data_IF_949676908466
#
_entry.id   IF_949676908466
#
_cell.length_a   1.000
_cell.length_b   1.000
_cell.length_c   1.000
_cell.angle_alpha   90.00
_cell.angle_beta   90.00
_cell.angle_gamma   90.00
#
_symmetry.space_group_name_H-M   'P 1'
#
loop_
_entity.id
_entity.type
_entity.pdbx_description
1 polymer ?
#
# COMPACT_ATOMS: atom_id res chain seq x y z
N UNK A 1 18.63 -11.92 25.60
CA UNK A 1 19.29 -12.58 25.09
C UNK A 1 20.09 -13.97 25.51
N UNK A 2 20.34 -14.13 27.03
CA UNK A 2 21.04 -14.68 27.39
C UNK A 2 20.62 -15.84 28.06
N UNK A 3 19.13 -15.60 28.25
CA UNK A 3 18.56 -17.37 28.68
C UNK A 3 18.32 -18.44 27.47
N UNK A 4 18.34 -18.29 26.33
CA UNK A 4 18.24 -19.20 25.22
C UNK A 4 19.58 -19.75 24.73
N UNK A 5 20.01 -19.04 25.33
CA UNK A 5 21.63 -19.57 25.29
C UNK A 5 22.37 -20.67 26.11
N UNK A 6 21.44 -20.52 27.04
CA UNK A 6 21.80 -21.21 28.29
C UNK A 6 20.92 -22.77 28.01
N UNK A 7 19.70 -22.67 27.77
CA UNK A 7 18.76 -23.99 27.40
C UNK A 7 19.55 -24.97 26.14
N UNK A 8 20.09 -24.67 25.26
CA UNK A 8 20.70 -25.01 24.46
C UNK A 8 22.06 -25.81 25.18
N UNK A 9 22.58 -25.16 26.03
CA UNK A 9 23.94 -25.68 26.08
C UNK A 9 23.77 -26.79 27.50
N UNK A 10 22.38 -26.95 28.12
CA UNK A 10 21.82 -27.58 29.31
C UNK A 10 21.68 -28.84 28.77
N UNK A 11 20.94 -28.42 27.22
CA UNK A 11 19.81 -29.79 26.78
C UNK A 11 20.80 -30.98 26.71
N UNK A 12 21.93 -31.22 26.36
CA UNK A 12 22.82 -32.54 26.51
C UNK A 12 23.03 -32.89 27.74
N UNK A 13 23.27 -32.05 29.18
CA UNK A 13 22.96 -32.23 30.34
C UNK A 13 21.98 -33.13 30.57
N UNK A 14 20.83 -31.98 30.46
CA UNK A 14 19.74 -32.70 30.56
C UNK A 14 19.03 -34.16 30.25
N UNK A 15 19.91 -34.56 28.83
CA UNK A 15 19.78 -35.97 28.30
C UNK A 15 21.01 -36.71 29.24
N UNK A 16 21.84 -36.51 29.02
CA UNK A 16 22.84 -37.09 30.10
C UNK A 16 22.99 -37.31 31.78
N UNK A 17 21.81 -36.78 32.54
CA UNK A 17 21.71 -36.83 33.98
C UNK A 17 20.79 -37.90 34.13
N UNK A 18 19.41 -38.43 32.84
CA UNK A 18 19.19 -39.39 33.40
C UNK A 18 19.65 -40.71 33.40
N UNK A 19 20.16 -40.89 32.59
CA UNK A 19 21.28 -41.63 31.94
C UNK A 19 22.44 -42.29 33.34
N UNK A 20 23.16 -41.25 33.56
CA UNK A 20 24.06 -40.95 34.81
C UNK A 20 23.28 -41.49 35.88
N UNK A 21 21.78 -40.98 36.30
CA UNK A 21 21.21 -41.47 37.04
C UNK A 21 20.90 -42.95 37.36
N UNK A 22 20.66 -43.24 36.55
CA UNK A 22 19.94 -44.68 35.75
C UNK A 22 21.56 -45.59 36.10
N UNK A 23 22.69 -45.16 36.03
CA UNK A 23 24.43 -45.80 36.00
C UNK A 23 24.49 -46.09 37.65
N UNK A 24 24.50 -45.06 38.17
CA UNK A 24 23.92 -44.92 39.76
C UNK A 24 23.38 -45.89 40.75
N UNK A 25 22.37 -45.47 39.84
CA UNK A 25 20.77 -46.43 40.65
C UNK A 25 21.47 -48.09 40.38
N UNK A 26 21.94 -48.07 39.35
CA UNK A 26 22.26 -49.91 39.05
C UNK A 26 23.35 -50.13 39.86
N UNK A 27 24.32 -49.12 40.09
CA UNK A 27 25.63 -49.60 41.07
C UNK A 27 25.78 -49.67 42.36
N UNK A 28 24.57 -48.42 43.02
CA UNK A 28 24.47 -48.69 44.39
C UNK A 28 23.17 -49.77 44.76
N UNK A 29 22.47 -50.30 43.98
CA UNK A 29 21.36 -51.30 44.01
C UNK A 29 21.88 -52.94 43.71
N UNK A 30 23.32 -52.71 43.49
CA UNK A 30 23.38 -53.45 42.27
C UNK A 30 23.47 -55.00 43.30
N UNK A 31 23.63 -54.54 44.42
CA UNK A 31 23.21 -56.04 45.83
C UNK A 31 22.12 -56.55 45.91
N UNK A 32 21.02 -55.85 44.81
CA UNK A 32 19.58 -56.38 45.21
C UNK A 32 19.20 -56.82 44.07
N UNK A 33 20.15 -56.66 42.71
CA UNK A 33 19.91 -57.82 41.86
C UNK A 33 20.36 -59.17 42.07
N UNK A 34 19.27 -60.41 41.93
CA UNK A 34 19.10 -61.44 42.67
C UNK A 34 20.48 -62.27 41.58
N UNK A 35 21.53 -62.62 42.34
CA UNK A 35 22.53 -63.72 41.67
C UNK A 35 21.67 -64.59 40.31
N UNK A 36 22.73 -64.52 38.94
CA UNK A 36 22.04 -65.07 38.23
C UNK A 36 21.69 -66.77 38.11
N UNK A 37 20.52 -67.79 38.44
CA UNK A 37 19.87 -68.76 38.48
C UNK A 37 20.02 -69.66 37.23
N UNK A 38 19.57 -68.88 36.70
CA UNK A 38 18.70 -69.31 34.67
C UNK A 38 17.59 -69.75 35.27
N UNK A 39 16.76 -69.48 36.50
CA UNK A 39 14.97 -69.66 36.84
C UNK A 39 14.25 -68.88 36.03
N UNK A 40 13.39 -68.90 35.87
CA UNK A 40 11.86 -68.04 35.62
C UNK A 40 11.83 -66.97 36.52
N UNK A 41 11.68 -67.46 37.49
CA UNK A 41 11.56 -66.16 39.08
C UNK A 41 13.00 -65.78 38.87
N UNK A 42 14.17 -65.78 38.68
CA UNK A 42 14.92 -64.61 38.52
C UNK A 42 15.07 -63.84 36.97
N UNK A 43 14.54 -64.14 36.15
CA UNK A 43 14.28 -63.34 35.26
C UNK A 43 13.58 -62.46 35.54
N UNK A 44 11.83 -62.76 35.71
CA UNK A 44 10.46 -61.73 36.11
C UNK A 44 11.20 -61.01 36.99
N UNK A 45 12.16 -61.33 38.19
CA UNK A 45 12.43 -60.30 38.97
C UNK A 45 13.31 -59.51 38.61
N UNK A 46 14.32 -59.79 37.76
CA UNK A 46 15.10 -58.62 37.12
C UNK A 46 14.61 -57.59 36.35
N UNK A 47 13.60 -57.93 34.95
CA UNK A 47 12.79 -57.39 34.51
C UNK A 47 12.11 -56.42 35.48
N UNK A 48 11.67 -57.01 36.03
CA UNK A 48 10.94 -56.33 37.21
C UNK A 48 11.42 -55.10 37.88
N UNK A 49 12.74 -55.32 38.30
CA UNK A 49 13.56 -54.01 38.78
C UNK A 49 14.09 -53.24 37.62
N UNK A 50 14.31 -53.78 36.40
CA UNK A 50 14.80 -52.84 34.86
C UNK A 50 13.84 -52.21 34.59
N UNK A 51 12.57 -53.25 34.65
CA UNK A 51 11.21 -51.81 33.97
C UNK A 51 10.82 -50.97 34.88
N UNK A 52 10.89 -51.64 36.35
CA UNK A 52 10.62 -50.03 37.00
C UNK A 52 11.65 -49.04 37.16
N UNK A 53 12.56 -49.08 36.80
CA UNK A 53 13.86 -48.11 36.33
C UNK A 53 13.74 -46.74 35.26
N UNK A 54 13.54 -48.59 33.72
CA UNK A 54 13.51 -47.31 32.61
C UNK A 54 12.50 -46.57 31.95
N UNK A 55 10.91 -47.23 32.56
CA UNK A 55 9.96 -47.22 32.77
C UNK A 55 9.54 -45.12 32.89
N UNK A 56 10.10 -44.93 34.23
CA UNK A 56 10.15 -43.28 34.78
C UNK A 56 10.98 -42.82 33.72
N UNK A 57 12.36 -43.46 33.34
CA UNK A 57 12.93 -42.04 32.42
C UNK A 57 12.67 -42.57 30.87
N UNK A 58 12.11 -43.09 30.68
CA UNK A 58 11.81 -43.25 29.14
C UNK A 58 10.56 -42.40 29.48
N UNK A 59 9.65 -42.44 30.11
CA UNK A 59 8.62 -41.65 30.33
C UNK A 59 8.99 -39.73 30.82
N UNK A 60 10.29 -39.67 31.06
CA UNK A 60 10.33 -38.56 31.60
C UNK A 60 11.65 -37.68 30.16
N UNK A 61 11.94 -38.85 29.25
CA UNK A 61 12.44 -38.69 28.36
C UNK A 61 11.58 -38.38 27.36
N UNK A 62 10.58 -38.84 27.26
CA UNK A 62 9.67 -38.86 26.09
C UNK A 62 8.55 -37.68 26.74
N UNK A 63 8.41 -36.66 28.04
CA UNK A 63 8.02 -35.83 28.33
C UNK A 63 9.01 -34.82 27.51
N UNK A 64 9.93 -34.39 27.87
CA UNK A 64 11.11 -33.61 27.73
C UNK A 64 11.20 -33.71 25.97
N UNK A 65 11.07 -34.63 25.25
CA UNK A 65 10.88 -34.62 23.64
C UNK A 65 9.77 -33.95 23.36
N UNK A 66 8.81 -34.34 24.13
CA UNK A 66 7.09 -33.43 23.50
C UNK A 66 7.20 -32.18 23.82
N UNK A 67 8.14 -31.59 24.96
CA UNK A 67 8.49 -30.34 25.17
C UNK A 67 9.28 -29.26 24.23
N UNK A 68 10.48 -30.01 23.91
CA UNK A 68 10.93 -29.55 23.05
C UNK A 68 10.36 -29.43 21.33
N UNK A 69 9.40 -30.27 21.12
CA UNK A 69 8.40 -30.79 20.10
C UNK A 69 7.63 -29.45 19.98
N UNK A 70 7.04 -28.80 21.17
CA UNK A 70 6.16 -28.36 21.13
C UNK A 70 6.54 -26.96 20.89
N UNK A 71 8.06 -26.81 21.71
CA UNK A 71 8.74 -25.27 21.21
C UNK A 71 9.25 -25.04 19.78
N UNK A 72 9.98 -25.99 19.35
CA UNK A 72 10.00 -26.17 17.97
C UNK A 72 8.98 -25.87 17.17
N UNK A 73 7.65 -26.32 16.98
CA UNK A 73 6.44 -25.79 16.27
C UNK A 73 6.02 -24.99 16.82
N UNK A 74 5.85 -24.28 18.03
CA UNK A 74 5.37 -23.18 18.62
C UNK A 74 6.33 -21.81 17.47
N UNK A 75 7.89 -22.26 17.77
CA UNK A 75 8.67 -21.09 16.79
C UNK A 75 8.56 -21.22 15.00
N UNK A 76 8.28 -22.37 14.70
CA UNK A 76 8.15 -22.57 13.39
C UNK A 76 6.62 -21.80 12.99
N UNK A 77 5.90 -22.10 13.85
CA UNK A 77 4.39 -21.96 13.08
C UNK A 77 4.50 -19.74 13.37
N UNK A 78 5.24 -19.12 14.27
CA UNK A 78 5.34 -18.00 14.63
C UNK A 78 6.01 -17.50 13.63
N UNK A 79 7.48 -18.08 12.96
CA UNK A 79 8.06 -17.94 12.09
C UNK A 79 6.86 -17.78 10.41
N UNK A 80 6.38 -19.07 10.05
CA UNK A 80 5.66 -19.15 9.14
C UNK A 80 4.31 -17.79 9.27
N UNK A 81 3.58 -17.35 10.26
CA UNK A 81 2.46 -16.58 10.36
C UNK A 81 3.25 -15.46 10.30
N UNK A 82 4.95 -14.47 10.63
CA UNK A 82 5.25 -13.66 10.17
C UNK A 82 5.29 -13.50 8.77
N UNK A 83 5.85 -14.33 8.03
CA UNK A 83 6.23 -14.78 6.54
C UNK A 83 4.73 -14.59 5.50
N UNK A 84 3.85 -15.36 6.11
CA UNK A 84 2.66 -14.70 5.34
C UNK A 84 2.14 -13.25 5.76
N UNK A 85 1.87 -13.05 7.02
CA UNK A 85 1.80 -11.66 7.13
C UNK A 85 2.28 -10.62 6.00
N UNK A 86 3.76 -10.56 5.61
CA UNK A 86 4.29 -10.07 4.90
C UNK A 86 3.95 -10.11 3.29
N UNK A 87 3.76 -11.28 2.84
CA UNK A 87 3.03 -11.76 1.84
C UNK A 87 1.69 -11.03 1.47
N UNK A 88 0.46 -11.29 2.81
CA UNK A 88 -0.75 -10.68 2.75
C UNK A 88 -0.68 -8.91 2.13
N UNK A 89 0.27 -8.12 3.30
CA UNK A 89 0.74 -7.14 3.20
C UNK A 89 1.16 -6.48 1.97
N UNK A 90 2.24 -7.65 1.27
CA UNK A 90 3.08 -7.31 -0.09
C UNK A 90 1.79 -7.32 -1.01
N UNK A 91 0.83 -8.21 -1.19
CA UNK A 91 -0.19 -8.32 -2.19
C UNK A 91 -1.21 -7.60 -2.19
N UNK A 92 -1.71 -6.89 -1.24
CA UNK A 92 -2.61 -5.87 -0.25
C UNK A 92 -2.12 -4.63 -1.35
N UNK A 93 -0.89 -4.44 -0.76
CA UNK A 93 -0.21 -2.90 -1.99
C UNK A 93 -0.55 -2.64 -3.30
N UNK A 94 -0.07 -4.44 -3.67
CA UNK A 94 0.33 -4.33 -5.26
C UNK A 94 -1.11 -3.97 -5.47
N UNK A 95 -2.34 -5.14 -5.19
CA UNK A 95 -3.39 -4.94 -5.67
C UNK A 95 -4.01 -3.26 -5.42
N UNK A 96 -4.19 -2.95 -4.43
CA UNK A 96 -4.38 -1.18 -4.27
C UNK A 96 -3.65 -0.11 -5.40
N UNK A 97 -2.53 -0.53 -5.36
CA UNK A 97 -1.16 0.53 -6.21
C UNK A 97 -1.95 0.18 -7.71
N UNK A 98 -2.18 -1.03 -7.87
CA UNK A 98 -2.42 -1.41 -9.80
C UNK A 98 -4.09 -0.44 -9.81
N UNK A 99 -5.04 -0.94 -9.05
CA UNK A 99 -6.65 -0.74 -9.00
C UNK A 99 -6.69 0.65 -9.20
N UNK A 100 -5.74 1.69 -8.28
CA UNK A 100 -5.49 2.87 -7.85
C UNK A 100 -5.23 3.59 -9.40
N UNK A 101 -3.97 3.39 -9.64
CA UNK A 101 -3.20 3.27 -10.67
C UNK A 101 -4.37 3.65 -11.60
N UNK A 102 -4.63 2.06 -12.57
CA UNK A 102 -5.49 2.29 -13.51
C UNK A 102 -6.94 3.32 -13.37
N UNK A 103 -7.38 3.64 -12.29
CA UNK A 103 -8.31 4.37 -11.91
C UNK A 103 -7.93 6.10 -12.00
N UNK A 104 -6.78 6.47 -11.96
CA UNK A 104 -6.00 7.70 -12.15
C UNK A 104 -5.70 8.07 -13.84
N UNK A 105 -5.24 6.91 -14.79
CA UNK A 105 -5.04 6.69 -16.33
C UNK A 105 -6.20 6.37 -17.12
N UNK A 106 -6.98 5.95 -16.15
CA UNK A 106 -8.84 5.77 -17.04
C UNK A 106 -8.92 7.09 -17.67
N UNK A 107 -9.24 6.93 -18.93
CA UNK A 107 -10.33 8.42 -19.49
C UNK A 107 -11.95 8.50 -19.22
N UNK A 108 -12.08 9.30 -18.38
CA UNK A 108 -13.56 9.39 -17.85
C UNK A 108 -14.25 10.96 -18.30
N UNK A 109 -15.21 11.14 -18.45
CA UNK A 109 -15.46 12.22 -18.61
C UNK A 109 -15.83 13.13 -17.54
N UNK A 110 -14.87 14.39 -18.30
CA UNK A 110 -14.31 15.54 -17.50
C UNK A 110 -15.51 15.83 -15.85
N UNK A 111 -16.93 15.66 -16.22
CA UNK A 111 -17.96 16.12 -15.36
C UNK A 111 -18.27 15.08 -14.73
N UNK A 112 -17.54 13.56 -14.64
CA UNK A 112 -17.86 12.97 -13.44
C UNK A 112 -16.43 12.90 -13.16
N UNK A 113 -15.44 13.70 -13.18
CA UNK A 113 -14.18 14.07 -12.41
C UNK A 113 -14.17 15.33 -11.42
N UNK A 114 -14.81 16.57 -11.96
CA UNK A 114 -14.46 17.57 -11.38
C UNK A 114 -16.30 18.00 -11.42
N UNK A 115 -16.78 18.66 -9.60
CA UNK A 115 -17.81 18.71 -9.66
C UNK A 115 -18.72 20.19 -10.68
N UNK A 116 -19.61 19.72 -10.80
CA UNK A 116 -20.41 20.70 -12.13
C UNK A 116 -20.43 22.09 -11.55
N UNK A 117 -20.40 22.55 -10.09
CA UNK A 117 -20.69 23.87 -9.74
C UNK A 117 -19.24 25.12 -10.34
N UNK A 118 -18.53 24.38 -9.93
CA UNK A 118 -16.99 25.37 -10.42
C UNK A 118 -16.98 25.57 -12.46
N UNK A 119 -17.17 24.23 -13.25
CA UNK A 119 -17.43 24.58 -14.22
C UNK A 119 -18.95 25.51 -14.72
N UNK A 120 -19.91 25.96 -13.91
CA UNK A 120 -20.78 26.42 -14.51
C UNK A 120 -20.07 28.12 -14.32
N UNK A 121 -19.20 28.39 -12.89
CA UNK A 121 -18.45 29.06 -12.57
C UNK A 121 -17.78 29.73 -13.49
N UNK A 122 -17.28 28.92 -14.08
CA UNK A 122 -16.25 29.32 -15.50
C UNK A 122 -16.93 29.57 -16.75
N UNK A 123 -17.96 28.77 -17.05
CA UNK A 123 -19.06 29.17 -18.06
C UNK A 123 -19.65 30.71 -17.82
N UNK A 124 -19.33 31.07 -16.91
CA UNK A 124 -20.10 32.23 -16.28
C UNK A 124 -19.11 34.04 -16.41
N UNK A 125 -17.73 33.25 -16.15
CA UNK A 125 -16.64 33.81 -16.42
C UNK A 125 -16.48 34.41 -17.47
N UNK A 126 -16.54 33.03 -18.52
CA UNK A 126 -16.15 33.21 -19.93
C UNK A 126 -16.69 34.18 -21.03
N UNK A 127 -18.31 34.03 -20.19
CA UNK A 127 -19.26 35.03 -20.74
C UNK A 127 -19.07 36.35 -20.87
N UNK A 128 -19.07 36.59 -19.35
CA UNK A 128 -18.14 37.88 -19.56
C UNK A 128 -16.81 38.33 -20.22
N UNK A 129 -15.85 37.29 -20.15
CA UNK A 129 -14.59 37.75 -20.72
C UNK A 129 -14.67 37.89 -22.25
N UNK A 130 -13.85 39.12 -22.35
CA UNK A 130 -13.80 40.05 -24.00
C UNK A 130 -12.87 39.46 -24.24
N UNK A 131 -11.96 39.12 -25.17
CA UNK A 131 -11.15 38.89 -25.95
C UNK A 131 -11.45 38.92 -27.16
N UNK A 132 -10.47 39.40 -28.16
CA UNK A 132 -10.85 39.00 -29.99
C UNK A 132 -10.92 38.01 -30.33
N UNK A 133 -10.06 37.16 -29.70
CA UNK A 133 -9.71 35.59 -30.24
C UNK A 133 -11.25 34.54 -29.85
N UNK A 134 -11.86 35.06 -28.67
CA UNK A 134 -13.01 34.48 -28.72
C UNK A 134 -14.10 34.20 -29.61
N UNK A 135 -14.16 35.20 -30.30
CA UNK A 135 -14.89 35.30 -31.70
C UNK A 135 -14.83 34.53 -32.86
N UNK A 136 -13.39 34.08 -32.94
CA UNK A 136 -12.84 33.01 -33.62
C UNK A 136 -13.31 31.22 -33.42
N UNK A 137 -13.22 31.07 -31.83
CA UNK A 137 -13.50 30.41 -31.02
C UNK A 137 -14.92 29.61 -31.16
N UNK A 138 -16.15 30.45 -31.05
CA UNK A 138 -17.03 30.18 -31.04
C UNK A 138 -17.65 29.80 -32.10
N UNK A 139 -17.59 30.64 -33.20
CA UNK A 139 -17.09 30.78 -34.78
C UNK A 139 -16.86 28.90 -34.51
N UNK A 140 -15.72 28.63 -34.47
CA UNK A 140 -15.34 26.97 -34.77
C UNK A 140 -16.21 25.88 -34.30
N UNK A 141 -17.51 25.91 -32.84
CA UNK A 141 -18.11 25.57 -32.47
C UNK A 141 -19.74 25.80 -32.76
N UNK A 142 -19.78 26.65 -33.93
CA UNK A 142 -21.05 27.06 -34.47
C UNK A 142 -21.89 27.76 -33.69
N UNK A 143 -21.22 28.20 -32.67
CA UNK A 143 -21.86 29.05 -32.04
C UNK A 143 -21.74 30.85 -32.63
N UNK A 144 -22.97 31.15 -33.34
CA UNK A 144 -23.30 32.50 -33.63
C UNK A 144 -22.65 33.74 -32.61
N UNK A 145 -21.98 35.01 -32.50
CA UNK A 145 -21.52 35.60 -31.38
C UNK A 145 -22.99 36.49 -31.49
N UNK A 146 -24.24 36.49 -32.35
CA UNK A 146 -25.25 37.24 -32.17
C UNK A 146 -26.25 35.97 -30.82
N UNK A 147 -26.19 34.90 -31.00
CA UNK A 147 -26.63 34.03 -30.20
C UNK A 147 -26.17 33.93 -28.59
N UNK A 148 -24.11 34.52 -28.62
CA UNK A 148 -23.94 34.82 -27.56
C UNK A 148 -24.66 36.20 -26.47
N UNK A 149 -25.02 36.77 -27.44
CA UNK A 149 -25.80 38.25 -26.70
C UNK A 149 -27.36 38.07 -26.79
N UNK A 150 -27.85 36.94 -26.94
CA UNK A 150 -29.34 37.51 -26.85
C UNK A 150 -29.86 36.28 -25.78
N UNK A 151 -29.13 35.61 -25.28
CA UNK A 151 -29.00 34.89 -23.88
C UNK A 151 -28.25 34.18 -22.96
N UNK A 152 -27.72 34.37 -21.92
CA UNK A 152 -26.44 34.20 -21.04
C UNK A 152 -26.88 32.01 -20.82
N UNK A 153 -28.52 31.87 -21.10
CA UNK A 153 -28.85 30.87 -20.19
C UNK A 153 -28.45 29.89 -21.74
N UNK A 154 -28.67 30.13 -22.38
CA UNK A 154 -28.94 29.62 -23.97
C UNK A 154 -26.86 29.26 -24.04
N UNK A 155 -26.09 30.52 -24.25
CA UNK A 155 -25.11 30.27 -24.13
C UNK A 155 -24.32 29.46 -22.89
N UNK A 156 -25.13 29.35 -21.69
CA UNK A 156 -24.02 28.48 -20.44
C UNK A 156 -24.40 26.48 -21.12
N UNK A 157 -25.95 26.82 -21.81
CA UNK A 157 -26.20 25.41 -21.39
C UNK A 157 -25.60 24.74 -23.42
N UNK A 158 -25.23 25.46 -23.93
CA UNK A 158 -24.54 25.19 -25.81
C UNK A 158 -22.78 24.47 -25.08
N UNK A 159 -22.17 25.56 -24.07
CA UNK A 159 -20.94 25.32 -23.84
C UNK A 159 -21.00 24.18 -22.99
N UNK A 160 -21.71 24.07 -21.93
CA UNK A 160 -21.61 22.55 -20.84
C UNK A 160 -21.77 21.54 -21.87
N UNK A 161 -22.75 21.75 -22.77
CA UNK A 161 -23.40 20.47 -23.75
C UNK A 161 -22.06 19.90 -24.33
N UNK A 162 -21.08 21.03 -24.80
CA UNK A 162 -19.91 20.75 -25.85
C UNK A 162 -18.82 19.94 -24.76
N UNK A 163 -18.68 20.75 -23.60
CA UNK A 163 -17.81 20.37 -22.43
C UNK A 163 -18.02 18.87 -21.99
N UNK A 164 -19.27 18.35 -22.47
CA UNK A 164 -19.80 17.07 -21.49
C UNK A 164 -19.35 15.89 -22.02
N UNK A 165 -19.30 15.90 -23.15
CA UNK A 165 -18.61 14.57 -23.92
C UNK A 165 -16.99 14.50 -23.83
N UNK A 166 -16.33 15.76 -23.51
CA UNK A 166 -15.07 15.90 -22.91
C UNK A 166 -14.31 14.39 -22.06
N UNK A 167 -13.52 13.60 -22.43
CA UNK A 167 -13.18 12.47 -21.58
C UNK A 167 -11.49 12.74 -21.55
N UNK A 168 -11.20 12.95 -20.40
CA UNK A 168 -9.81 13.03 -19.74
C UNK A 168 -9.49 12.18 -18.59
N UNK A 169 -7.95 11.82 -18.39
CA UNK A 169 -7.59 11.25 -17.44
C UNK A 169 -7.54 12.51 -15.95
N UNK A 170 -7.28 11.69 -14.80
CA UNK A 170 -6.80 12.60 -13.49
C UNK A 170 -5.56 12.56 -13.48
N UNK A 171 -4.71 11.41 -14.34
CA UNK A 171 -3.55 11.80 -14.18
C UNK A 171 -2.86 12.61 -15.34
N UNK A 172 -3.60 13.23 -16.52
CA UNK A 172 -3.64 14.55 -17.74
C UNK A 172 -4.20 15.52 -16.85
N UNK A 173 -4.78 15.73 -15.83
CA UNK A 173 -5.04 16.95 -14.92
C UNK A 173 -3.88 17.42 -14.59
N UNK A 174 -3.30 15.91 -13.64
CA UNK A 174 -2.77 16.39 -12.20
C UNK A 174 -1.36 16.99 -13.68
N UNK A 175 -0.92 16.56 -13.99
CA UNK A 175 0.43 16.84 -14.68
C UNK A 175 0.16 18.39 -15.56
N UNK A 176 -0.98 18.42 -16.59
CA UNK A 176 -1.09 19.76 -16.87
C UNK A 176 -1.55 20.76 -15.72
N UNK A 177 -2.02 20.59 -14.53
CA UNK A 177 -2.67 21.25 -13.52
C UNK A 177 -1.09 21.63 -12.92
N UNK A 178 -0.30 20.69 -12.31
CA UNK A 178 0.81 21.06 -11.89
C UNK A 178 1.51 22.18 -13.03
N UNK A 179 1.60 21.56 -14.02
CA UNK A 179 2.18 22.40 -15.32
C UNK A 179 2.30 23.96 -15.31
N UNK A 180 0.75 24.03 -15.11
CA UNK A 180 0.43 25.74 -14.78
C UNK A 180 0.42 26.38 -13.78
N UNK A 181 0.41 25.59 -12.46
CA UNK A 181 0.75 25.51 -11.38
C UNK A 181 2.51 26.33 -11.11
N UNK A 182 3.29 25.92 -11.42
CA UNK A 182 5.22 26.27 -11.95
C UNK A 182 4.83 27.31 -12.79
N UNK A 183 4.09 27.25 -13.82
CA UNK A 183 4.51 28.75 -14.60
C UNK A 183 3.43 29.88 -14.20
N UNK A 184 2.67 29.71 -12.90
CA UNK A 184 1.49 31.26 -13.15
C UNK A 184 0.89 30.96 -11.55
N UNK A 185 1.72 30.00 -10.47
CA UNK A 185 1.25 30.06 -9.44
C UNK A 185 -0.26 28.92 -9.05
N UNK A 186 -0.36 28.59 -7.96
CA UNK A 186 -0.91 27.22 -7.05
C UNK A 186 -2.32 28.21 -6.95
N UNK A 187 -2.36 29.56 -6.94
CA UNK A 187 -3.84 30.43 -6.65
C UNK A 187 -4.04 31.13 -8.33
N UNK A 188 -3.76 30.47 -9.69
CA UNK A 188 -4.04 31.00 -10.68
C UNK A 188 -5.33 31.38 -10.56
N UNK A 189 -5.65 32.43 -11.19
CA UNK A 189 -7.66 32.99 -11.42
C UNK A 189 -7.61 32.02 -12.55
N UNK A 190 -8.94 31.90 -12.94
CA UNK A 190 -9.27 31.50 -14.30
C UNK A 190 -9.08 32.30 -15.25
N UNK A 191 -9.33 33.84 -14.98
CA UNK A 191 -9.45 34.78 -15.80
C UNK A 191 -8.03 35.31 -16.05
N UNK A 192 -6.92 35.53 -15.28
CA UNK A 192 -5.49 35.64 -15.94
C UNK A 192 -4.95 34.26 -16.53
N UNK A 193 -5.31 33.24 -16.24
CA UNK A 193 -5.45 31.88 -16.83
C UNK A 193 -5.41 32.08 -18.82
N UNK A 194 -7.22 32.85 -18.81
CA UNK A 194 -7.67 32.65 -19.94
C UNK A 194 -7.15 33.93 -20.63
N UNK A 195 -6.08 35.10 -19.77
CA UNK A 195 -5.65 35.83 -20.55
C UNK A 195 -4.07 35.76 -21.19
N UNK A 196 -3.53 34.84 -20.58
CA UNK A 196 -2.08 34.17 -20.75
C UNK A 196 -2.56 33.06 -21.97
N UNK A 197 -3.32 32.27 -22.30
CA UNK A 197 -4.13 31.30 -22.96
C UNK A 197 -4.02 31.85 -24.19
N UNK A 198 -5.43 32.23 -23.84
CA UNK A 198 -6.01 33.27 -25.13
C UNK A 198 -4.84 34.27 -26.37
N UNK A 199 -3.93 35.03 -25.54
CA UNK A 199 -3.27 35.59 -26.16
C UNK A 199 -1.99 34.88 -27.05
N UNK A 200 -1.59 33.99 -26.41
CA UNK A 200 -0.83 33.13 -27.90
C UNK A 200 -1.32 32.27 -28.90
N UNK A 201 -1.48 32.65 -30.32
CA UNK A 201 -2.35 32.41 -31.26
C UNK A 201 -1.78 31.13 -31.66
N UNK A 202 -0.83 30.13 -31.14
CA UNK A 202 -0.61 29.00 -31.75
C UNK A 202 -1.38 28.05 -30.51
N UNK A 203 -2.35 28.54 -29.38
CA UNK A 203 -3.02 27.49 -28.30
C UNK A 203 -4.08 27.38 -28.49
N UNK A 204 -4.90 25.71 -29.14
CA UNK A 204 -6.37 25.71 -29.61
C UNK A 204 -7.25 25.95 -28.16
N UNK A 205 -8.48 25.85 -28.30
CA UNK A 205 -9.31 26.33 -27.47
C UNK A 205 -9.53 24.72 -26.61
N UNK A 206 -9.40 23.53 -27.53
CA UNK A 206 -9.13 22.28 -26.72
C UNK A 206 -8.56 22.53 -25.57
N UNK A 207 -7.10 22.61 -26.23
CA UNK A 207 -5.82 22.99 -24.82
C UNK A 207 -6.60 23.99 -23.75
N UNK A 208 -7.42 25.43 -23.97
CA UNK A 208 -7.88 26.17 -23.38
C UNK A 208 -8.86 25.61 -22.48
N UNK A 209 -9.54 24.96 -22.74
CA UNK A 209 -10.54 23.81 -21.43
C UNK A 209 -9.64 22.71 -21.12
N UNK A 210 -9.02 22.04 -21.41
CA UNK A 210 -8.09 21.31 -20.44
C UNK A 210 -7.11 21.94 -19.72
N UNK A 211 -6.75 22.91 -20.15
CA UNK A 211 -5.94 23.77 -18.81
C UNK A 211 -6.67 24.37 -17.63
N UNK A 212 -8.15 24.75 -18.17
CA UNK A 212 -8.85 25.59 -17.06
C UNK A 212 -9.50 24.12 -16.23
N UNK A 213 -10.00 22.58 -16.87
CA UNK A 213 -9.95 21.79 -16.05
C UNK A 213 -9.23 21.26 -15.17
N UNK A 214 -8.09 21.26 -15.97
CA UNK A 214 -6.55 20.98 -15.00
C UNK A 214 -6.68 22.08 -13.91
N UNK A 215 -6.85 23.31 -13.77
CA UNK A 215 -7.09 24.38 -12.78
C UNK A 215 -8.11 23.87 -11.71
N UNK A 216 -9.04 23.42 -11.80
CA UNK A 216 -10.22 23.10 -11.10
C UNK A 216 -10.05 22.28 -10.78
N UNK A 217 -9.51 20.95 -11.27
CA UNK A 217 -9.06 19.73 -10.46
C UNK A 217 -8.60 19.85 -9.51
N UNK A 218 -7.07 20.97 -9.77
CA UNK A 218 -5.63 21.21 -8.90
C UNK A 218 -6.33 21.79 -7.66
N UNK A 219 -7.46 22.81 -7.65
CA UNK A 219 -8.18 23.64 -6.78
C UNK A 219 -8.92 22.66 -5.66
N UNK A 220 -9.20 21.66 -5.73
CA UNK A 220 -9.81 20.35 -4.83
C UNK A 220 -9.29 19.40 -5.08
N UNK A 221 -8.03 19.24 -5.50
CA UNK A 221 -6.92 18.18 -5.78
C UNK A 221 -7.11 17.31 -4.07
N UNK A 222 -7.10 17.47 -2.79
CA UNK A 222 -6.40 16.68 -1.61
C UNK A 222 -8.24 16.52 -1.29
N UNK A 223 -9.45 16.96 -1.99
CA UNK A 223 -10.69 16.54 -1.81
C UNK A 223 -10.67 15.05 -2.64
N UNK A 224 -10.70 15.12 -3.56
CA UNK A 224 -10.92 13.81 -4.40
C UNK A 224 -10.43 12.52 -4.19
N UNK A 225 -11.24 11.17 -3.81
CA UNK A 225 -10.96 10.36 -3.76
C UNK A 225 -10.04 9.39 -4.08
N UNK A 226 -9.65 9.77 -5.20
CA UNK A 226 -8.65 8.51 -5.56
C UNK A 226 -7.25 9.07 -4.94
N UNK A 227 -7.30 10.34 -4.87
CA UNK A 227 -6.03 11.47 -4.11
C UNK A 227 -5.91 10.83 -2.60
N UNK A 228 -7.02 11.01 -1.83
CA UNK A 228 -6.95 10.78 -0.55
C UNK A 228 -6.55 8.72 -0.41
N UNK A 229 -7.20 7.79 -1.76
CA UNK A 229 -6.85 6.67 -1.25
C UNK A 229 -4.99 6.48 -1.74
N UNK A 230 -4.44 7.58 -2.40
CA UNK A 230 -3.16 7.36 -2.62
C UNK A 230 -2.36 7.68 -1.60
N UNK A 231 -2.98 8.99 -0.98
CA UNK A 231 -2.37 9.34 0.90
C UNK A 231 -2.64 8.20 1.50
N UNK A 232 -3.62 7.58 1.66
CA UNK A 232 -3.48 6.26 2.77
C UNK A 232 -2.91 5.13 2.37
N UNK A 233 -2.59 4.86 1.11
CA UNK A 233 -1.64 4.10 0.29
C UNK A 233 0.00 4.09 1.31
N UNK A 234 0.16 5.40 0.89
CA UNK A 234 1.68 5.88 1.22
C UNK A 234 1.91 5.93 2.78
N UNK A 235 0.90 6.28 3.60
CA UNK A 235 0.99 6.21 4.59
C UNK A 235 0.96 4.80 5.21
N UNK A 236 0.09 3.61 4.61
CA UNK A 236 0.19 2.32 4.98
C UNK A 236 1.45 1.83 4.78
N UNK A 237 1.94 2.47 3.35
CA UNK A 237 3.64 1.73 3.10
C UNK A 237 4.29 2.45 4.04
N UNK A 238 4.31 3.87 4.41
CA UNK A 238 5.38 4.36 5.32
C UNK A 238 5.62 3.67 7.25
N UNK A 239 4.13 3.03 7.23
CA UNK A 239 3.48 2.73 8.65
C UNK A 239 3.93 1.17 8.63
N UNK A 240 4.30 0.29 7.47
CA UNK A 240 5.12 -0.99 7.53
C UNK A 240 5.96 -1.17 8.37
N UNK A 241 6.39 -2.49 8.50
CA UNK A 241 7.87 -2.57 9.21
C UNK A 241 9.04 -1.98 8.39
N UNK A 242 9.58 -2.05 8.63
CA UNK A 242 11.18 -1.28 8.57
C UNK A 242 11.42 -2.42 7.44
N UNK A 243 11.63 -3.96 8.22
CA UNK A 243 12.46 -4.58 7.62
C UNK A 243 12.11 -5.00 6.12
N UNK A 244 10.70 -4.82 5.15
CA UNK A 244 10.60 -5.06 4.08
C UNK A 244 9.33 -3.58 3.65
N UNK A 245 10.02 -2.75 4.12
CA UNK A 245 9.17 -1.41 3.38
C UNK A 245 9.75 -1.32 1.86
N UNK A 246 10.94 -1.23 2.31
CA UNK A 246 11.78 -1.03 0.61
C UNK A 246 11.27 -2.02 -0.46
N UNK A 247 11.32 -2.92 -0.17
CA UNK A 247 10.71 -3.84 -1.01
C UNK A 247 9.20 -3.67 -1.34
N UNK A 248 8.33 -3.13 -0.48
CA UNK A 248 7.05 -2.86 -0.77
C UNK A 248 7.02 -1.31 -1.68
N UNK A 249 7.84 -0.30 -1.14
CA UNK A 249 8.53 0.76 -2.25
C UNK A 249 8.88 0.46 -3.50
N UNK A 250 9.67 -0.71 -3.92
CA UNK A 250 9.70 -0.97 -5.16
C UNK A 250 8.48 -1.61 -6.05
N UNK A 251 7.90 -1.90 -5.26
CA UNK A 251 6.51 -2.59 -5.92
C UNK A 251 5.46 -1.66 -5.97
N UNK A 252 5.42 -0.72 -5.52
CA UNK A 252 4.82 0.50 -5.36
C UNK A 252 5.08 1.15 -6.88
N UNK A 253 6.49 1.60 -6.91
CA UNK A 253 7.19 2.07 -7.97
C UNK A 253 7.39 1.33 -8.95
N UNK A 254 6.81 -0.06 -9.44
CA UNK A 254 6.67 -0.51 -10.48
C UNK A 254 5.63 -0.44 -10.99
N UNK A 255 4.50 -0.60 -10.39
CA UNK A 255 2.71 -0.85 -10.42
C UNK A 255 2.05 0.77 -10.71
N UNK A 256 2.26 1.76 -10.04
CA UNK A 256 2.09 2.74 -10.44
C UNK A 256 2.91 4.04 -10.74
N UNK A 257 2.27 4.73 -11.81
CA UNK A 257 3.02 5.52 -12.94
C UNK A 257 3.83 6.90 -11.93
N UNK A 258 4.84 6.75 -11.88
CA UNK A 258 6.20 7.91 -11.08
C UNK A 258 6.11 9.42 -11.44
N UNK A 259 5.37 9.24 -12.58
CA UNK A 259 5.07 10.90 -12.75
C UNK A 259 4.35 11.83 -12.19
N UNK A 260 2.73 10.80 -12.01
CA UNK A 260 1.71 11.69 -11.40
C UNK A 260 2.49 10.90 -9.61
N UNK A 261 3.17 10.17 -9.04
CA UNK A 261 3.07 9.93 -8.35
C UNK A 261 4.21 10.93 -6.96
N UNK A 262 5.51 11.64 -7.86
CA UNK A 262 5.95 12.55 -7.40
C UNK A 262 5.13 13.42 -7.50
N UNK A 263 4.57 14.17 -7.90
CA UNK A 263 3.30 15.20 -8.50
C UNK A 263 2.61 15.26 -7.00
N UNK A 264 1.64 13.61 -6.73
CA UNK A 264 0.77 13.54 -5.80
C UNK A 264 1.88 14.05 -4.27
N UNK A 265 2.87 13.20 -4.33
CA UNK A 265 3.79 13.67 -3.12
C UNK A 265 3.88 15.50 -3.05
N UNK A 266 4.31 15.63 -3.77
CA UNK A 266 4.35 17.31 -3.79
C UNK A 266 3.47 17.97 -2.98
N UNK A 267 2.04 17.22 -3.04
CA UNK A 267 0.85 17.77 -2.36
C UNK A 267 0.85 17.54 -1.23
N UNK A 268 1.89 16.24 -0.84
CA UNK A 268 1.03 15.35 0.79
C UNK A 268 2.14 16.23 1.30
N UNK A 269 1.85 16.78 2.80
CA UNK A 269 2.64 17.54 4.12
C UNK A 269 2.84 16.05 4.93
N UNK A 270 2.77 14.91 4.80
CA UNK A 270 2.44 13.97 5.77
C UNK A 270 3.46 13.20 4.85
N UNK A 271 3.95 13.26 3.86
CA UNK A 271 4.21 12.06 3.63
C UNK A 271 5.92 12.76 2.77
N UNK A 272 7.19 12.56 3.44
CA UNK A 272 8.78 13.52 2.68
C UNK A 272 8.53 13.08 1.16
N UNK A 273 8.86 14.16 0.69
CA UNK A 273 9.54 14.47 -1.02
C UNK A 273 10.26 13.17 -1.54
N UNK A 274 11.47 12.68 -0.85
CA UNK A 274 12.59 11.32 -1.05
C UNK A 274 11.95 10.55 -0.81
N UNK A 275 10.16 10.36 -0.29
CA UNK A 275 9.49 9.01 0.08
C UNK A 275 9.67 7.54 -1.12
N UNK A 276 10.03 7.90 -2.21
CA UNK A 276 10.07 7.03 -3.33
C UNK A 276 11.74 6.99 -3.49
N UNK A 277 12.45 8.09 -2.97
CA UNK A 277 13.84 7.26 -3.13
C UNK A 277 14.38 6.11 -2.69
N UNK A 278 14.88 5.07 -3.28
CA UNK A 278 15.07 3.58 -2.88
C UNK A 278 16.81 3.62 -2.82
#
# INVERSE_FOLDING_TARGET
MYVKSLYLKLLPWALLAPLFLSVLFCVYFFSDFPIYTGTEKSWLNTAQIVNGILTPILTLSSIILLGLTWLTTKKELNFQLLKQQKRDELELVIRQSKILNDKMIEQTQVMNIISPEPIFEFIEELYLFEHPRLSSYYKAIALSNELKLNSKEFFSEFIYTHLQNTKESRYNLIIEGTRISVLSGLNLDLTRYLEIVLSDETVSMKRVFFGVFSILYMRDLMKHQEVKSFNYLLKKIRDCNHKYRDEIKIEFKLLFNEAIAERLIQFNDEIPNDFLKV
#
